data_IF_983943161315
#
_entry.id   IF_983943161315
#
_cell.length_a   1.000
_cell.length_b   1.000
_cell.length_c   1.000
_cell.angle_alpha   90.00
_cell.angle_beta   90.00
_cell.angle_gamma   90.00
#
_symmetry.space_group_name_H-M   'P 1'
#
loop_
_entity.id
_entity.type
_entity.pdbx_description
1 polymer ?
#
# COMPACT_ATOMS: atom_id res chain seq x y z
N UNK A 1 -8.60 18.36 -18.64
CA UNK A 1 -8.57 16.82 -18.09
C UNK A 1 -7.54 16.67 -17.17
N UNK A 2 -7.60 16.10 -15.94
CA UNK A 2 -6.60 15.67 -15.07
C UNK A 2 -5.59 14.85 -15.24
N UNK A 3 -4.07 15.17 -15.34
CA UNK A 3 -3.30 14.40 -15.82
C UNK A 3 -3.11 13.24 -15.05
N UNK A 4 -3.39 13.54 -13.80
CA UNK A 4 -3.41 12.45 -12.49
C UNK A 4 -4.85 11.22 -13.14
N UNK A 5 -5.26 11.79 -13.69
CA UNK A 5 -6.16 10.21 -14.18
C UNK A 5 -5.92 9.06 -15.34
N UNK A 6 -5.34 10.00 -16.31
CA UNK A 6 -4.30 9.38 -17.48
C UNK A 6 -3.34 8.72 -16.86
N UNK A 7 -2.87 8.69 -15.15
CA UNK A 7 -1.25 7.76 -15.01
C UNK A 7 -1.93 6.30 -14.74
N UNK A 8 -1.18 5.89 -14.87
CA UNK A 8 -1.08 4.36 -14.85
C UNK A 8 -1.26 3.80 -13.68
N UNK A 9 -2.00 2.99 -13.13
CA UNK A 9 -2.43 2.77 -11.56
C UNK A 9 -0.80 2.27 -10.68
N UNK A 10 -0.03 1.93 -11.42
CA UNK A 10 1.31 1.20 -11.13
C UNK A 10 1.85 2.93 -10.17
N UNK A 11 2.04 4.10 -10.90
CA UNK A 11 2.53 5.32 -10.83
C UNK A 11 1.73 6.11 -9.71
N UNK A 12 0.23 6.18 -9.91
CA UNK A 12 -0.53 6.32 -8.52
C UNK A 12 -0.30 5.79 -7.70
N UNK A 13 -0.22 4.35 -7.58
CA UNK A 13 0.57 3.78 -6.20
C UNK A 13 1.75 4.18 -5.46
N UNK A 14 3.19 4.53 -6.93
CA UNK A 14 4.22 5.08 -6.19
C UNK A 14 3.82 6.64 -5.58
N UNK A 15 3.18 7.00 -6.03
CA UNK A 15 2.74 8.77 -5.68
C UNK A 15 2.18 8.37 -4.21
N UNK A 16 1.34 7.33 -3.93
CA UNK A 16 0.43 7.60 -2.83
C UNK A 16 1.99 6.94 -1.43
N UNK A 17 2.52 6.10 -2.00
CA UNK A 17 3.71 4.97 -1.38
C UNK A 17 5.10 6.14 -1.18
N UNK A 18 5.38 6.73 -1.69
CA UNK A 18 6.25 7.63 -1.40
C UNK A 18 6.38 8.41 -0.44
N UNK A 19 5.19 9.20 -0.04
CA UNK A 19 5.57 10.17 1.31
C UNK A 19 5.43 9.28 2.91
N UNK A 20 4.93 7.75 2.43
CA UNK A 20 5.04 6.91 3.86
C UNK A 20 6.54 5.99 3.81
N UNK A 21 6.81 5.76 2.44
CA UNK A 21 8.20 5.53 2.74
C UNK A 21 9.42 6.33 3.01
N UNK A 22 9.24 8.22 2.96
CA UNK A 22 9.80 8.61 3.07
C UNK A 22 10.17 9.06 4.81
N UNK A 23 8.63 8.71 5.17
CA UNK A 23 8.25 8.94 6.45
C UNK A 23 9.37 7.78 7.20
N UNK A 24 9.32 6.90 7.31
CA UNK A 24 9.82 5.45 7.60
C UNK A 24 11.41 5.67 7.22
N UNK A 25 11.84 6.86 6.27
CA UNK A 25 13.23 6.52 6.45
C UNK A 25 13.98 7.52 7.08
N UNK A 26 12.66 8.35 7.50
CA UNK A 26 13.64 9.51 8.86
C UNK A 26 13.41 9.25 9.82
N UNK A 27 12.35 7.84 10.17
CA UNK A 27 11.81 7.38 11.56
C UNK A 27 12.92 7.07 12.28
N UNK A 28 12.99 6.55 13.62
CA UNK A 28 13.78 6.11 14.90
C UNK A 28 13.88 4.59 14.38
N UNK A 29 13.27 4.21 13.75
CA UNK A 29 13.38 2.75 13.24
C UNK A 29 14.29 1.98 13.04
N UNK A 30 14.83 0.99 13.36
CA UNK A 30 16.25 0.26 12.84
C UNK A 30 16.15 0.14 11.70
N UNK A 31 17.17 0.05 10.90
CA UNK A 31 17.13 -0.03 9.45
C UNK A 31 16.71 -1.27 8.67
N UNK A 32 16.82 -2.36 9.73
CA UNK A 32 15.79 -3.65 9.25
C UNK A 32 14.48 -3.83 9.25
N UNK A 33 13.71 -2.62 10.20
CA UNK A 33 12.97 -2.53 10.38
C UNK A 33 11.95 -1.84 9.60
N UNK A 34 12.69 -0.97 9.20
CA UNK A 34 12.71 0.16 8.11
C UNK A 34 12.14 -0.85 6.56
N UNK A 35 13.68 -1.60 6.43
CA UNK A 35 13.49 -2.19 5.19
C UNK A 35 12.35 -3.64 5.30
N UNK A 36 11.87 -3.93 6.47
CA UNK A 36 10.80 -4.97 6.62
C UNK A 36 9.39 -4.17 5.97
N UNK A 37 9.20 -2.95 6.62
CA UNK A 37 7.91 -2.06 5.90
C UNK A 37 8.15 -1.59 4.91
N UNK A 38 9.56 -1.69 3.84
CA UNK A 38 9.51 -1.36 2.18
C UNK A 38 9.01 -2.83 2.03
N UNK A 39 9.83 -3.77 1.98
CA UNK A 39 9.39 -5.17 1.71
C UNK A 39 7.59 -5.10 1.53
N UNK A 40 6.96 -4.80 2.75
CA UNK A 40 5.70 -5.41 2.75
C UNK A 40 5.05 -4.05 1.92
N UNK A 41 5.25 -3.18 1.93
CA UNK A 41 4.87 -2.06 0.75
C UNK A 41 5.34 -2.84 -0.57
N UNK A 42 6.07 -3.04 -0.80
CA UNK A 42 6.57 -3.66 -2.46
C UNK A 42 5.09 -4.78 -2.36
N UNK A 43 5.05 -5.10 -1.43
CA UNK A 43 4.36 -6.54 -1.64
C UNK A 43 2.95 -6.90 -1.89
N UNK A 44 2.35 -4.80 -1.04
CA UNK A 44 1.07 -4.22 -1.26
C UNK A 44 0.59 -4.08 -2.64
N UNK A 45 1.91 -3.80 -3.03
CA UNK A 45 1.66 -3.24 -4.75
C UNK A 45 1.69 -4.07 -5.34
N UNK A 46 1.89 -4.90 -5.57
CA UNK A 46 1.85 -6.01 -5.88
C UNK A 46 0.23 -6.75 -6.07
N UNK A 47 -0.22 -6.97 -4.61
CA UNK A 47 -1.31 -7.38 -4.48
C UNK A 47 -2.44 -6.50 -5.25
N UNK A 48 -2.56 -5.41 -4.83
CA UNK A 48 -3.09 -4.42 -5.44
C UNK A 48 -3.36 -4.33 -7.12
N UNK A 49 -1.56 -4.39 -7.62
CA UNK A 49 -2.02 -4.36 -9.35
C UNK A 49 -2.82 -6.02 -9.67
N UNK A 50 -3.05 -7.02 -8.96
CA UNK A 50 -3.30 -7.81 -9.62
C UNK A 50 -4.84 -8.04 -9.20
N UNK A 51 -5.31 -7.37 -7.86
CA UNK A 51 -6.38 -7.01 -7.71
C UNK A 51 -7.23 -6.04 -9.26
N UNK A 52 -6.58 -5.45 -9.08
CA UNK A 52 -7.26 -4.41 -10.54
C UNK A 52 -7.04 -5.25 -12.11
N UNK A 53 -6.20 -6.29 -12.14
CA UNK A 53 -6.59 -7.27 -13.47
C UNK A 53 -7.60 -8.13 -13.29
N UNK A 54 -7.53 -8.79 -11.94
CA UNK A 54 -8.95 -9.64 -11.97
C UNK A 54 -10.19 -8.93 -11.70
N UNK A 55 -10.14 -7.58 -11.19
CA UNK A 55 -11.69 -7.06 -11.04
C UNK A 55 -11.64 -5.79 -11.60
N UNK A 56 -12.29 -6.06 -12.96
CA UNK A 56 -12.55 -4.73 -13.93
C UNK A 56 -13.06 -3.00 -13.06
N UNK A 57 -14.25 -3.57 -11.98
CA UNK A 57 -14.99 -2.83 -11.80
C UNK A 57 -14.07 -1.78 -10.65
N UNK A 58 -12.82 -2.52 -10.29
CA UNK A 58 -11.86 -1.47 -9.88
C UNK A 58 -10.99 -0.28 -10.41
N UNK A 59 -11.27 -0.79 -11.69
CA UNK A 59 -10.35 0.41 -12.54
C UNK A 59 -11.08 1.86 -12.82
N UNK A 60 -12.34 1.74 -12.16
CA UNK A 60 -12.95 2.58 -12.75
C UNK A 60 -13.11 3.35 -11.32
N UNK A 61 -12.10 3.01 -10.23
CA UNK A 61 -12.50 3.79 -8.98
C UNK A 61 -11.35 4.56 -8.17
N UNK A 62 -11.02 5.78 -7.90
CA UNK A 62 -9.75 6.22 -7.44
C UNK A 62 -8.99 5.19 -6.82
N UNK A 63 -7.80 5.36 -7.23
CA UNK A 63 -6.71 4.21 -6.81
C UNK A 63 -6.67 4.28 -4.75
N UNK A 64 -6.72 5.75 -4.53
CA UNK A 64 -6.39 5.66 -3.21
C UNK A 64 -7.57 5.25 -2.32
N UNK A 65 -9.03 5.63 -2.89
CA UNK A 65 -10.11 4.59 -2.17
C UNK A 65 -9.68 2.77 -2.55
N UNK A 66 -9.66 2.27 -3.34
CA UNK A 66 -9.47 1.21 -3.92
C UNK A 66 -8.51 0.51 -2.69
N UNK A 67 -7.31 1.09 -2.15
CA UNK A 67 -6.21 0.84 -1.80
C UNK A 67 -6.46 1.19 -0.32
N UNK A 68 -6.84 1.94 0.03
CA UNK A 68 -7.37 2.34 1.98
C UNK A 68 -8.29 1.16 2.20
N UNK A 69 -9.50 0.83 1.37
CA UNK A 69 -10.32 -0.32 1.62
C UNK A 69 -9.75 -1.80 1.67
N UNK A 70 -8.78 -2.21 0.51
CA UNK A 70 -7.69 -3.21 0.80
C UNK A 70 -6.97 -2.89 1.98
N UNK A 71 -6.95 -2.13 2.56
CA UNK A 71 -6.18 -2.35 3.81
C UNK A 71 -6.67 -1.57 5.33
N UNK A 72 -7.78 -1.17 5.13
CA UNK A 72 -8.25 -0.89 6.60
C UNK A 72 -8.37 -1.68 7.79
N UNK A 73 -8.56 -3.17 7.46
CA UNK A 73 -8.09 -3.97 8.92
C UNK A 73 -7.06 -4.72 8.37
N UNK A 74 -6.00 -4.45 8.09
CA UNK A 74 -4.68 -5.22 7.53
C UNK A 74 -4.50 -5.48 5.86
N UNK A 75 -3.94 -6.09 5.64
CA UNK A 75 -3.83 -6.11 4.29
C UNK A 75 -4.45 -7.20 3.54
N UNK A 76 -4.69 -7.11 2.33
CA UNK A 76 -4.76 -8.51 1.89
C UNK A 76 -4.36 -10.20 2.29
N UNK A 77 -4.66 -11.14 1.81
CA UNK A 77 -4.25 -12.22 1.98
C UNK A 77 -3.08 -12.67 1.31
N UNK A 78 -1.94 -12.97 1.62
CA UNK A 78 -0.72 -13.45 1.22
C UNK A 78 -0.76 -14.76 0.55
N UNK A 79 -0.85 -15.51 0.10
CA UNK A 79 -0.78 -16.72 -0.58
C UNK A 79 0.55 -17.58 -0.43
N UNK A 80 1.81 -16.91 -0.53
CA UNK A 80 2.85 -16.97 0.00
C UNK A 80 3.48 -16.61 0.99
N UNK A 81 4.22 -17.40 1.99
CA UNK A 81 4.66 -17.13 3.25
C UNK A 81 3.52 -17.54 4.76
N UNK A 82 4.10 -17.93 5.62
CA UNK A 82 3.63 -18.31 6.62
C UNK A 82 2.90 -17.29 8.12
N UNK A 83 2.14 -17.54 8.73
CA UNK A 83 1.70 -16.68 9.73
C UNK A 83 2.10 -15.64 10.50
N UNK A 84 3.56 -15.39 10.29
CA UNK A 84 4.27 -14.49 10.61
C UNK A 84 4.66 -13.47 9.58
N UNK A 85 4.96 -13.88 8.76
CA UNK A 85 4.86 -13.22 7.42
C UNK A 85 3.35 -12.32 7.32
N UNK A 86 2.49 -13.15 7.39
CA UNK A 86 1.26 -12.09 6.77
C UNK A 86 0.78 -11.05 8.31
N UNK A 87 1.08 -11.76 9.34
CA UNK A 87 1.21 -10.46 10.33
C UNK A 87 1.63 -9.30 10.26
N UNK A 88 3.23 -9.41 10.01
CA UNK A 88 4.15 -8.46 9.19
C UNK A 88 3.22 -7.67 8.39
N UNK A 89 3.30 -8.31 7.49
CA UNK A 89 2.69 -7.68 6.47
C UNK A 89 1.12 -6.87 6.84
N UNK A 90 0.35 -7.24 7.74
CA UNK A 90 -0.80 -6.64 8.04
C UNK A 90 -0.78 -5.28 9.04
N UNK A 91 0.52 -5.27 9.99
CA UNK A 91 1.24 -4.36 10.28
C UNK A 91 1.47 -2.98 9.65
N UNK A 92 2.49 -3.24 8.80
CA UNK A 92 2.53 -2.64 7.67
C UNK A 92 1.39 -1.84 6.90
N UNK A 93 0.53 -2.91 6.58
CA UNK A 93 -0.81 -1.71 5.68
C UNK A 93 -2.00 -1.08 7.20
N UNK A 94 -1.28 -1.43 8.01
CA UNK A 94 -2.11 -0.94 9.22
C UNK A 94 -1.81 0.63 9.60
N UNK A 95 -0.35 0.56 9.30
CA UNK A 95 0.58 1.39 9.76
C UNK A 95 0.48 2.39 8.31
N UNK A 96 0.53 2.00 7.60
CA UNK A 96 -0.32 2.76 6.12
C UNK A 96 -1.28 3.49 6.05
N UNK A 97 -2.39 3.17 6.70
CA UNK A 97 -3.75 3.02 6.55
C UNK A 97 -3.85 4.32 7.67
N UNK A 98 -2.85 4.47 8.71
CA UNK A 98 -3.17 5.29 9.56
C UNK A 98 -2.47 6.80 9.10
N UNK A 99 -1.12 6.23 8.29
CA UNK A 99 -0.64 7.44 7.61
C UNK A 99 -1.80 8.22 6.67
N UNK A 100 -2.69 7.84 6.23
CA UNK A 100 -3.38 8.08 4.84
C UNK A 100 -4.55 9.08 5.87
N UNK A 101 -4.81 8.37 6.18
CA UNK A 101 -5.74 8.78 7.40
C UNK A 101 -5.26 10.39 7.85
N UNK A 102 -3.96 10.51 8.15
CA UNK A 102 -3.60 11.72 9.15
C UNK A 102 -3.29 12.55 7.94
N UNK A 103 -3.26 12.20 6.46
CA UNK A 103 -2.94 13.37 5.57
C UNK A 103 -3.90 13.60 4.40
N UNK A 104 -4.75 12.94 4.90
CA UNK A 104 -6.28 12.99 3.86
C UNK A 104 -7.08 13.62 4.78
N UNK A 105 -6.61 15.15 3.95
CA UNK A 105 -7.58 15.91 4.72
C UNK A 105 -8.15 17.17 3.32
#
# INVERSE_FOLDING_TARGET
MGLEKDLPPGEQLRALFRPFLEQLAASDLSPKTIQKHVDNMWALGGEFIRDLHSDSALRGKPVELVLRQMIEYGGPLLYHGGEDQQRSFDSTCRKFHRFLAKTAR
#
